data_IF_809176831732
#
_entry.id   IF_809176831732
#
_cell.length_a   1.000
_cell.length_b   1.000
_cell.length_c   1.000
_cell.angle_alpha   90.00
_cell.angle_beta   90.00
_cell.angle_gamma   90.00
#
_symmetry.space_group_name_H-M   'P 1'
#
loop_
_entity.id
_entity.type
_entity.pdbx_description
1 polymer ?
#
# COMPACT_ATOMS: atom_id res chain seq x y z
N UNK A 1 -20.12 -0.67 -17.32
CA UNK A 1 -18.83 -1.12 -17.61
C UNK A 1 -18.63 -2.35 -16.42
N UNK A 2 -18.42 -2.90 -16.65
CA UNK A 2 -17.49 -4.04 -15.59
C UNK A 2 -15.83 -4.06 -15.90
N UNK A 3 -15.90 -3.30 -14.46
CA UNK A 3 -14.00 -2.71 -14.20
C UNK A 3 -12.80 -3.73 -14.80
N UNK A 4 -13.63 -5.40 -14.52
CA UNK A 4 -12.08 -6.59 -15.23
C UNK A 4 -13.46 -7.21 -16.23
N UNK A 5 -14.34 -7.26 -16.80
CA UNK A 5 -14.55 -8.36 -18.11
C UNK A 5 -15.00 -9.53 -17.49
N UNK A 6 -14.80 -10.06 -15.94
CA UNK A 6 -15.66 -11.20 -15.09
C UNK A 6 -16.12 -10.63 -14.30
N UNK A 7 -17.32 -10.63 -14.30
CA UNK A 7 -18.46 -11.01 -12.76
C UNK A 7 -17.94 -11.87 -11.61
N UNK A 8 -17.60 -13.15 -12.06
CA UNK A 8 -17.14 -13.91 -11.03
C UNK A 8 -15.61 -13.85 -9.99
N UNK A 9 -14.94 -12.50 -10.54
CA UNK A 9 -14.08 -12.04 -9.56
C UNK A 9 -14.21 -11.57 -8.31
N UNK A 10 -15.74 -11.01 -8.16
CA UNK A 10 -15.96 -10.94 -6.54
C UNK A 10 -15.74 -12.13 -5.64
N UNK A 11 -16.17 -13.04 -6.35
CA UNK A 11 -16.51 -14.17 -4.92
C UNK A 11 -15.33 -14.83 -5.22
N UNK A 12 -13.86 -14.37 -5.68
CA UNK A 12 -13.08 -15.17 -5.91
C UNK A 12 -11.84 -14.05 -5.16
N UNK A 13 -12.07 -12.93 -5.11
CA UNK A 13 -11.16 -11.49 -4.90
C UNK A 13 -11.42 -11.78 -2.96
N UNK A 14 -12.77 -12.04 -2.88
CA UNK A 14 -13.21 -11.83 -1.25
C UNK A 14 -12.04 -12.97 -0.62
N UNK A 15 -12.20 -14.00 -0.77
CA UNK A 15 -11.31 -15.48 -0.56
C UNK A 15 -9.53 -14.84 -0.90
N UNK A 16 -9.37 -14.23 -1.25
CA UNK A 16 -8.28 -13.94 -1.10
C UNK A 16 -7.90 -13.03 -0.22
N UNK A 17 -8.64 -12.07 0.55
CA UNK A 17 -8.65 -11.22 0.79
C UNK A 17 -8.43 -11.69 2.57
N UNK A 18 -9.19 -12.79 2.38
CA UNK A 18 -9.41 -13.16 3.78
C UNK A 18 -8.99 -14.18 4.19
N UNK A 19 -7.51 -14.44 2.76
CA UNK A 19 -6.35 -15.40 3.45
C UNK A 19 -5.26 -15.39 4.56
N UNK A 20 -5.25 -13.50 3.86
CA UNK A 20 -4.44 -12.59 4.11
C UNK A 20 -4.31 -12.43 6.25
N UNK A 21 -3.35 -13.26 7.01
CA UNK A 21 -2.71 -13.79 8.14
C UNK A 21 -1.91 -12.14 8.96
N UNK A 22 -1.94 -11.95 9.93
CA UNK A 22 -1.41 -10.93 10.48
C UNK A 22 0.00 -11.14 10.44
N UNK A 23 0.66 -12.24 10.17
CA UNK A 23 1.97 -12.94 10.12
C UNK A 23 2.30 -12.05 8.74
N UNK A 24 1.42 -12.29 7.43
CA UNK A 24 2.05 -11.65 6.45
C UNK A 24 1.64 -10.04 6.42
N UNK A 25 0.83 -8.95 7.16
CA UNK A 25 1.01 -8.03 7.22
C UNK A 25 2.83 -7.78 7.81
N UNK A 26 2.85 -8.27 8.69
CA UNK A 26 4.10 -7.78 9.45
C UNK A 26 5.22 -8.35 8.40
N UNK A 27 5.07 -9.04 7.90
CA UNK A 27 6.46 -9.57 6.58
C UNK A 27 6.21 -8.44 5.84
N UNK A 28 5.36 -7.81 5.07
CA UNK A 28 5.02 -7.01 4.25
C UNK A 28 5.83 -5.81 4.65
N UNK A 29 5.53 -5.35 5.78
CA UNK A 29 5.52 -4.29 6.70
C UNK A 29 7.32 -4.08 6.87
N UNK A 30 7.63 -5.10 7.40
CA UNK A 30 9.54 -4.99 7.63
C UNK A 30 9.93 -5.32 6.31
N UNK A 31 9.28 -5.63 5.10
CA UNK A 31 10.32 -5.66 3.97
C UNK A 31 10.10 -4.52 2.99
N UNK A 32 9.06 -3.65 3.00
CA UNK A 32 9.05 -2.60 2.29
C UNK A 32 9.21 -1.13 3.19
N UNK A 33 8.98 -1.39 4.60
CA UNK A 33 8.63 -0.11 5.88
C UNK A 33 9.97 0.05 5.83
N UNK A 34 11.09 0.45 5.12
CA UNK A 34 12.22 0.20 5.57
C UNK A 34 13.25 1.66 5.51
N UNK A 35 14.03 2.25 6.01
CA UNK A 35 14.81 3.49 5.90
C UNK A 35 15.31 3.77 4.53
N UNK A 36 15.80 2.44 3.48
CA UNK A 36 16.06 2.78 2.53
C UNK A 36 15.13 3.19 1.28
N UNK A 37 13.82 3.00 1.70
CA UNK A 37 12.83 3.07 0.95
C UNK A 37 11.94 3.96 1.11
N UNK A 38 12.33 4.60 1.57
CA UNK A 38 11.37 6.05 1.90
C UNK A 38 11.67 7.06 1.29
N UNK A 39 10.66 7.85 0.98
CA UNK A 39 10.86 9.49 0.47
C UNK A 39 10.00 10.35 1.40
N UNK A 40 10.27 11.67 2.15
CA UNK A 40 10.72 12.57 2.93
C UNK A 40 10.16 13.48 1.84
N UNK A 41 8.97 13.97 1.79
CA UNK A 41 8.68 15.67 1.41
C UNK A 41 8.45 16.29 2.73
N UNK A 42 9.17 17.30 2.92
CA UNK A 42 9.12 18.75 3.56
C UNK A 42 8.68 19.72 2.71
N UNK A 43 6.85 20.05 3.02
CA UNK A 43 6.51 21.35 2.88
C UNK A 43 6.71 22.25 3.35
N UNK A 44 7.19 23.73 2.64
CA UNK A 44 7.65 24.71 3.62
C UNK A 44 7.01 25.79 2.96
N UNK A 45 6.62 26.90 4.31
CA UNK A 45 6.28 28.02 2.93
C UNK A 45 6.93 29.08 2.50
N UNK A 46 6.54 29.08 1.41
CA UNK A 46 6.98 30.53 0.25
C UNK A 46 7.90 31.23 0.77
N UNK A 47 9.24 31.29 0.61
CA UNK A 47 9.69 32.44 1.96
C UNK A 47 11.21 31.93 2.68
N UNK A 48 10.42 31.06 3.37
CA UNK A 48 11.25 30.38 4.55
C UNK A 48 12.52 29.39 3.67
N UNK A 49 13.39 29.81 4.06
CA UNK A 49 15.00 29.01 3.69
C UNK A 49 14.71 27.77 4.10
N UNK A 50 14.13 26.66 3.62
CA UNK A 50 14.10 25.09 4.24
C UNK A 50 15.95 24.91 4.05
N UNK A 51 16.62 24.39 5.28
CA UNK A 51 17.77 24.45 5.12
C UNK A 51 18.69 24.67 4.39
#
# INVERSE_FOLDING_TARGET
>A
QVYFGDSNLINTEIERYRKVTREDVMAVAKKYLNKNNRVVLYYVPKGKKGW
#
